data_IF_796783771944
#
_entry.id   IF_796783771944
#
_cell.length_a   1.000
_cell.length_b   1.000
_cell.length_c   1.000
_cell.angle_alpha   90.00
_cell.angle_beta   90.00
_cell.angle_gamma   90.00
#
_symmetry.space_group_name_H-M   'P 1'
#
loop_
_entity.id
_entity.type
_entity.pdbx_description
1 polymer ?
#
# COMPACT_ATOMS: atom_id res chain seq x y z
N UNK A 1 18.92 32.22 15.07
CA UNK A 1 17.61 32.14 14.99
C UNK A 1 16.97 30.96 14.54
N UNK A 2 15.59 30.70 14.47
CA UNK A 2 14.99 29.29 13.59
C UNK A 2 15.13 29.18 12.44
N UNK A 3 15.64 30.05 11.85
CA UNK A 3 16.24 29.68 10.27
C UNK A 3 17.34 29.42 10.30
N UNK A 4 18.45 29.85 10.91
CA UNK A 4 19.88 29.76 10.79
C UNK A 4 19.68 28.06 11.54
N UNK A 5 18.43 27.62 12.43
CA UNK A 5 18.48 25.90 12.30
C UNK A 5 17.89 25.52 11.30
N UNK A 6 16.76 26.21 10.62
CA UNK A 6 16.40 25.40 9.97
C UNK A 6 17.78 25.08 8.28
N UNK A 7 18.15 25.93 8.20
CA UNK A 7 19.15 25.88 6.95
C UNK A 7 20.18 24.67 7.66
N UNK A 8 20.40 24.71 9.36
CA UNK A 8 21.24 23.70 9.33
C UNK A 8 20.87 22.17 9.17
N UNK A 9 19.84 22.25 9.47
CA UNK A 9 19.05 20.91 9.43
C UNK A 9 18.41 20.41 7.31
N UNK A 10 18.62 21.39 7.03
CA UNK A 10 18.39 21.31 5.57
C UNK A 10 19.61 20.59 4.78
N UNK A 11 20.84 21.63 5.25
CA UNK A 11 22.04 21.23 4.75
C UNK A 11 22.59 20.12 5.06
N UNK A 12 22.77 19.74 6.34
CA UNK A 12 22.77 18.02 6.35
C UNK A 12 22.19 17.39 5.70
N UNK A 13 20.86 17.61 5.72
CA UNK A 13 20.15 16.55 4.99
C UNK A 13 20.54 16.28 3.74
N UNK A 14 20.82 17.06 3.47
CA UNK A 14 21.08 16.98 1.74
C UNK A 14 22.51 16.69 1.49
N UNK A 15 23.21 16.79 2.07
CA UNK A 15 24.38 16.21 2.17
C UNK A 15 24.81 14.86 2.48
N UNK A 16 23.82 14.26 3.28
CA UNK A 16 23.69 12.91 3.87
C UNK A 16 23.39 12.12 2.59
N UNK A 17 22.35 12.64 1.95
CA UNK A 17 21.26 12.14 0.64
C UNK A 17 22.09 11.88 0.03
N UNK A 18 22.92 12.54 -0.37
CA UNK A 18 23.96 13.12 -1.97
C UNK A 18 24.74 12.18 -1.37
N UNK A 19 25.31 11.27 -0.19
CA UNK A 19 26.37 10.76 0.09
C UNK A 19 25.75 9.12 -0.19
N UNK A 20 24.07 8.93 0.40
CA UNK A 20 23.52 7.86 0.34
C UNK A 20 23.56 7.41 -1.03
N UNK A 21 23.37 8.28 -1.89
CA UNK A 21 22.55 8.04 -3.54
C UNK A 21 23.99 7.75 -4.01
N UNK A 22 25.10 8.26 -3.86
CA UNK A 22 26.42 8.02 -4.60
C UNK A 22 27.07 6.97 -4.26
N UNK A 23 26.51 5.77 -3.43
CA UNK A 23 26.97 4.96 -2.78
C UNK A 23 26.24 3.68 -3.43
N UNK A 24 24.75 4.09 -3.98
CA UNK A 24 23.72 3.24 -4.17
C UNK A 24 24.65 2.84 -5.73
N UNK A 25 24.58 1.48 -6.62
CA UNK A 25 24.58 0.65 -7.95
C UNK A 25 23.61 1.78 -8.63
N UNK A 26 24.87 2.58 -9.98
CA UNK A 26 23.89 3.38 -11.02
C UNK A 26 23.37 2.48 -12.25
N UNK A 27 21.99 3.08 -12.72
CA UNK A 27 21.34 1.79 -14.15
C UNK A 27 19.87 2.23 -13.82
N UNK A 28 19.64 1.79 -14.16
CA UNK A 28 17.83 1.49 -14.61
C UNK A 28 17.17 -0.19 -14.14
N UNK A 29 16.34 0.11 -13.12
CA UNK A 29 15.85 -1.62 -13.40
C UNK A 29 14.27 -0.99 -13.84
N UNK A 30 13.46 -2.01 -14.28
CA UNK A 30 12.14 -1.78 -14.50
C UNK A 30 11.49 -3.17 -13.37
N UNK A 31 10.17 -2.63 -12.84
CA UNK A 31 9.26 -4.06 -12.04
C UNK A 31 7.53 -4.02 -12.60
N UNK A 32 6.67 -4.78 -12.93
CA UNK A 32 5.28 -4.76 -13.49
C UNK A 32 4.68 -5.54 -12.30
N UNK A 33 3.95 -5.00 -11.76
CA UNK A 33 2.56 -6.21 -10.91
C UNK A 33 1.36 -5.64 -11.67
N UNK A 34 0.60 -6.92 -11.70
CA UNK A 34 -0.94 -6.99 -11.71
C UNK A 34 -1.62 -6.99 -10.47
N UNK A 35 -2.65 -6.15 -10.45
CA UNK A 35 -3.66 -5.65 -9.72
C UNK A 35 -5.24 -6.70 -10.08
N UNK A 36 -6.19 -6.86 -9.36
CA UNK A 36 -7.55 -7.46 -9.68
C UNK A 36 -8.20 -6.29 -10.37
N UNK A 37 -8.42 -4.96 -10.29
CA UNK A 37 -8.95 -3.85 -11.04
C UNK A 37 -10.42 -3.87 -10.52
N UNK A 38 -11.54 -3.43 -10.93
CA UNK A 38 -12.70 -3.24 -10.52
C UNK A 38 -13.59 -3.96 -11.22
N UNK A 39 -12.85 -3.54 -12.83
CA UNK A 39 -13.64 -4.55 -13.67
C UNK A 39 -12.59 -5.29 -14.84
N UNK A 40 -11.64 -4.64 -14.91
CA UNK A 40 -10.32 -6.20 -15.71
C UNK A 40 -8.88 -5.59 -14.40
N UNK A 41 -8.12 -6.73 -14.87
CA UNK A 41 -6.96 -6.52 -14.12
C UNK A 41 -6.12 -5.43 -14.45
N UNK A 42 -5.66 -4.66 -13.66
CA UNK A 42 -4.78 -3.64 -13.86
C UNK A 42 -3.20 -3.87 -13.85
N UNK A 43 -2.80 -3.36 -14.98
CA UNK A 43 -0.58 -3.68 -14.88
C UNK A 43 -0.58 -2.29 -14.67
N UNK A 44 0.65 -2.22 -13.42
CA UNK A 44 1.29 -1.34 -13.30
C UNK A 44 2.58 -1.18 -13.72
N UNK A 45 3.28 -0.44 -13.97
CA UNK A 45 4.77 -0.61 -14.39
C UNK A 45 5.28 0.69 -13.88
N UNK A 46 6.45 0.32 -13.90
CA UNK A 46 8.05 1.49 -12.82
C UNK A 46 8.75 1.04 -13.45
N UNK A 47 10.16 2.63 -13.80
CA UNK A 47 11.09 1.94 -14.19
C UNK A 47 12.19 3.15 -12.82
N UNK A 48 12.99 2.40 -12.40
CA UNK A 48 13.52 3.70 -11.00
C UNK A 48 14.95 3.51 -11.97
N UNK A 49 15.34 4.60 -12.08
CA UNK A 49 16.78 5.25 -12.49
C UNK A 49 17.77 5.43 -11.13
N UNK A 50 18.69 5.50 -11.08
CA UNK A 50 19.57 5.72 -9.82
C UNK A 50 20.64 6.64 -10.91
N UNK A 51 20.69 7.46 -10.60
CA UNK A 51 21.59 8.83 -11.35
C UNK A 51 22.86 9.30 -10.31
N UNK A 52 24.18 9.70 -10.48
CA UNK A 52 25.18 10.26 -9.94
C UNK A 52 24.53 11.15 -8.76
N UNK A 53 23.59 11.89 -8.71
CA UNK A 53 22.97 12.95 -7.70
C UNK A 53 21.61 12.96 -7.12
N UNK A 54 20.71 11.84 -7.70
CA UNK A 54 19.18 11.82 -7.46
C UNK A 54 18.70 10.08 -8.20
N UNK A 55 17.03 10.21 -7.71
CA UNK A 55 17.03 9.03 -8.08
C UNK A 55 15.68 9.49 -8.67
N UNK A 56 15.47 8.79 -9.86
CA UNK A 56 14.41 8.77 -10.80
C UNK A 56 13.12 7.80 -10.78
N UNK A 57 11.83 7.95 -10.91
CA UNK A 57 10.83 6.89 -10.77
C UNK A 57 10.44 7.56 -12.13
N UNK A 58 9.83 6.37 -13.10
CA UNK A 58 9.00 6.80 -14.71
C UNK A 58 7.57 5.63 -14.39
N UNK A 59 6.69 5.82 -14.50
CA UNK A 59 5.62 5.09 -14.83
C UNK A 59 4.94 4.80 -15.48
N UNK A 60 5.75 4.40 -17.06
CA UNK A 60 5.39 4.57 -18.20
C UNK A 60 5.31 3.43 -18.22
N UNK A 61 4.47 2.33 -19.34
CA UNK A 61 3.70 1.07 -19.43
C UNK A 61 2.65 0.63 -18.56
N UNK A 62 2.35 1.68 -17.19
CA UNK A 62 0.94 1.90 -16.43
C UNK A 62 -0.01 1.44 -17.15
N UNK A 63 -0.99 0.75 -16.82
CA UNK A 63 -2.44 0.89 -17.57
C UNK A 63 -3.23 2.19 -17.37
N UNK A 64 -4.01 2.53 -18.39
CA UNK A 64 -4.70 3.74 -18.52
C UNK A 64 -5.98 3.98 -16.88
N UNK A 65 -6.42 5.14 -17.37
CA UNK A 65 -7.09 5.44 -16.29
C UNK A 65 -8.76 4.65 -16.18
N UNK A 66 -8.89 3.91 -14.86
CA UNK A 66 -10.06 3.59 -14.55
C UNK A 66 -11.80 4.67 -14.69
N UNK A 67 -13.22 4.05 -15.37
CA UNK A 67 -13.66 4.86 -14.76
C UNK A 67 -14.38 4.77 -13.30
N UNK A 68 -13.82 4.11 -12.63
CA UNK A 68 -13.67 3.79 -10.93
C UNK A 68 -12.92 4.40 -10.33
N UNK A 69 -13.49 4.90 -8.83
CA UNK A 69 -12.35 5.88 -7.99
C UNK A 69 -11.33 5.48 -7.52
N UNK A 70 -10.82 4.37 -8.22
CA UNK A 70 -9.58 3.70 -8.02
C UNK A 70 -8.03 4.17 -8.65
N UNK A 71 -8.69 5.63 -9.42
CA UNK A 71 -7.70 6.40 -9.75
C UNK A 71 -6.28 7.01 -8.89
N UNK A 72 -5.44 7.28 -8.87
CA UNK A 72 -3.97 7.91 -8.43
C UNK A 72 -3.99 9.14 -8.67
N UNK A 73 -4.22 10.61 -8.42
CA UNK A 73 -3.31 11.46 -8.71
C UNK A 73 -1.79 11.33 -8.81
N UNK A 74 -1.25 12.06 -9.20
CA UNK A 74 0.09 11.94 -9.58
C UNK A 74 0.93 12.03 -8.40
N UNK A 75 1.06 13.14 -7.18
CA UNK A 75 1.20 13.38 -6.46
C UNK A 75 0.98 12.29 -4.94
N UNK A 76 -0.17 11.50 -5.33
CA UNK A 76 -0.16 10.12 -4.01
C UNK A 76 0.82 9.26 -4.73
N UNK A 77 0.96 8.96 -5.98
CA UNK A 77 2.12 8.19 -6.39
C UNK A 77 3.54 8.83 -6.16
N UNK A 78 3.66 9.81 -6.61
CA UNK A 78 5.10 10.18 -5.75
C UNK A 78 5.15 10.17 -4.31
N UNK A 79 4.42 10.25 -3.48
CA UNK A 79 4.11 10.13 -2.66
C UNK A 79 4.49 8.71 -1.60
N UNK A 80 3.88 8.06 -2.24
CA UNK A 80 4.40 6.58 -1.76
C UNK A 80 5.67 6.19 -3.02
N UNK A 81 6.28 6.80 -4.06
CA UNK A 81 7.23 6.28 -4.60
C UNK A 81 8.36 6.56 -3.73
N UNK A 82 8.61 7.79 -3.04
CA UNK A 82 9.21 8.36 -2.71
C UNK A 82 9.58 7.75 -0.93
N UNK A 83 8.47 7.56 -0.42
CA UNK A 83 8.26 6.53 0.84
C UNK A 83 9.17 5.61 0.99
N UNK A 84 8.63 4.33 -0.04
CA UNK A 84 9.75 3.51 -1.03
C UNK A 84 10.81 3.89 -0.66
N UNK A 85 11.59 4.32 -1.55
CA UNK A 85 13.02 5.11 -1.93
C UNK A 85 13.73 5.65 -0.75
N UNK A 86 13.11 6.59 0.27
CA UNK A 86 13.49 6.77 1.28
C UNK A 86 13.69 5.67 2.64
N UNK A 87 12.98 4.98 2.44
CA UNK A 87 13.20 3.51 3.21
C UNK A 87 14.18 2.97 3.14
N UNK A 88 14.44 2.88 1.98
CA UNK A 88 15.62 1.97 1.43
C UNK A 88 17.38 2.20 1.27
N UNK A 89 16.83 3.95 0.92
CA UNK A 89 18.13 4.80 0.51
C UNK A 89 18.74 5.38 2.14
N UNK A 90 17.60 5.64 2.51
CA UNK A 90 17.78 6.53 4.16
C UNK A 90 17.34 6.37 4.95
N UNK A 91 17.42 5.33 5.92
CA UNK A 91 16.09 5.56 6.42
C UNK A 91 16.23 6.46 7.94
N UNK A 92 17.47 6.32 8.36
CA UNK A 92 18.07 6.56 9.33
C UNK A 92 18.17 8.82 9.18
N UNK A 93 18.10 8.85 8.07
CA UNK A 93 17.99 10.56 7.41
C UNK A 93 16.72 11.26 8.15
N UNK A 94 16.57 12.50 8.69
CA UNK A 94 15.52 13.32 8.85
C UNK A 94 14.68 13.40 7.99
N UNK A 95 13.32 13.17 7.71
CA UNK A 95 12.16 13.12 6.62
C UNK A 95 11.56 14.69 7.11
N UNK A 96 12.25 15.34 5.22
CA UNK A 96 11.74 16.58 4.75
C UNK A 96 12.44 17.32 3.43
N UNK A 97 11.68 18.45 3.23
CA UNK A 97 11.38 18.61 1.53
C UNK A 97 13.57 18.54 1.39
N UNK A 98 13.96 18.68 1.99
CA UNK A 98 15.17 18.61 1.63
C UNK A 98 15.69 16.93 1.34
N UNK A 99 15.30 16.03 1.88
CA UNK A 99 15.56 14.23 1.56
C UNK A 99 14.65 14.40 0.44
N UNK A 100 13.83 14.32 0.53
CA UNK A 100 12.96 14.25 -0.76
C UNK A 100 13.09 14.65 -1.81
N UNK A 101 13.91 15.78 -1.83
CA UNK A 101 14.27 16.91 -3.36
C UNK A 101 15.00 15.57 -4.20
N UNK A 102 15.28 14.40 -3.84
CA UNK A 102 16.58 13.85 -4.60
C UNK A 102 15.72 13.12 -5.35
N UNK A 103 14.24 12.73 -4.93
CA UNK A 103 14.07 11.80 -6.04
C UNK A 103 12.42 12.67 -6.55
N UNK A 104 12.60 12.39 -7.89
CA UNK A 104 11.67 13.25 -9.04
C UNK A 104 10.79 11.37 -9.70
N UNK A 105 9.74 12.13 -9.70
CA UNK A 105 8.16 11.22 -10.21
C UNK A 105 8.20 11.61 -11.71
N UNK A 106 8.25 10.81 -13.00
CA UNK A 106 7.24 11.06 -14.13
C UNK A 106 6.05 10.03 -14.13
N UNK A 107 5.26 10.23 -15.19
CA UNK A 107 4.36 9.56 -15.58
C UNK A 107 3.67 10.04 -17.35
N UNK A 108 3.28 9.12 -18.11
CA UNK A 108 2.05 9.47 -19.03
C UNK A 108 0.65 9.61 -18.28
N UNK A 109 -0.25 10.21 -18.93
CA UNK A 109 -1.54 10.40 -18.38
C UNK A 109 -2.24 8.91 -17.67
N UNK A 110 -2.38 8.50 -17.05
CA UNK A 110 -2.53 6.55 -16.93
C UNK A 110 -3.15 6.45 -15.39
N UNK A 111 -3.49 4.99 -14.77
CA UNK A 111 -4.25 5.35 -13.55
C UNK A 111 -3.36 5.38 -12.35
N UNK A 112 -2.07 5.92 -12.45
CA UNK A 112 -1.10 6.59 -11.16
C UNK A 112 -0.94 7.90 -11.40
N UNK A 113 -1.08 8.41 -12.51
CA UNK A 113 -1.16 10.07 -12.87
C UNK A 113 -2.24 10.29 -13.70
N UNK A 114 -3.51 10.17 -12.84
CA UNK A 114 -4.68 10.61 -13.02
C UNK A 114 -5.20 11.98 -13.06
N UNK A 115 -5.75 12.48 -13.80
CA UNK A 115 -6.19 13.92 -14.40
C UNK A 115 -7.87 14.47 -14.36
N UNK A 116 -7.77 15.38 -14.01
CA UNK A 116 -9.56 15.47 -14.05
C UNK A 116 -10.02 15.26 -15.22
N UNK A 117 -11.35 14.61 -15.56
CA UNK A 117 -12.20 14.60 -14.50
C UNK A 117 -11.77 13.32 -13.72
N UNK A 118 -11.08 12.18 -13.86
CA UNK A 118 -10.74 10.94 -13.50
C UNK A 118 -11.44 10.83 -11.79
N UNK A 119 -12.33 9.51 -11.29
CA UNK A 119 -13.08 9.66 -10.00
C UNK A 119 -11.67 9.31 -9.00
N UNK A 120 -11.25 9.31 -8.02
CA UNK A 120 -9.68 9.02 -7.17
C UNK A 120 -10.06 8.84 -5.63
N UNK A 121 -11.66 8.43 -5.12
CA UNK A 121 -12.37 8.51 -3.75
C UNK A 121 -11.17 7.38 -3.46
N UNK A 122 -10.51 6.14 -3.99
CA UNK A 122 -10.00 5.05 -3.70
C UNK A 122 -9.14 4.79 -4.05
N UNK A 123 -8.34 5.65 -4.58
CA UNK A 123 -7.01 5.53 -4.87
C UNK A 123 -6.48 5.10 -4.08
N UNK A 124 -6.45 4.15 -2.38
CA UNK A 124 -5.68 3.89 -1.37
C UNK A 124 -5.26 2.18 -2.26
N UNK A 125 -6.35 1.97 -2.99
CA UNK A 125 -6.66 0.11 -3.24
C UNK A 125 -4.66 0.43 -4.09
N UNK A 126 -4.52 1.66 -4.66
CA UNK A 126 -3.65 1.02 -6.02
C UNK A 126 -2.33 1.67 -5.36
N UNK A 127 -2.65 3.00 -4.91
CA UNK A 127 -1.09 3.89 -4.57
C UNK A 127 -0.57 3.05 -3.20
N UNK A 128 -1.32 2.56 -2.31
CA UNK A 128 -0.43 1.66 -1.79
C UNK A 128 0.45 0.08 -2.71
N UNK A 129 0.14 -0.12 -3.76
CA UNK A 129 1.02 -1.35 -4.35
C UNK A 129 2.39 0.19 -4.95
N UNK A 130 1.97 1.02 -5.00
CA UNK A 130 3.31 1.44 -6.09
C UNK A 130 4.34 1.53 -4.86
N UNK A 131 4.69 1.30 -3.65
CA UNK A 131 5.75 0.90 -3.13
C UNK A 131 6.46 -0.34 -2.87
N UNK A 132 5.52 -1.16 -3.30
CA UNK A 132 5.76 -2.62 -3.92
C UNK A 132 6.51 -2.75 -5.57
N UNK A 133 5.93 -2.23 -6.19
CA UNK A 133 6.14 -1.41 -7.60
C UNK A 133 7.68 -1.46 -7.48
N UNK A 134 8.04 0.24 -6.82
CA UNK A 134 9.18 0.95 -6.65
C UNK A 134 10.27 -0.03 -5.96
N UNK A 135 9.81 -0.97 -5.33
CA UNK A 135 10.80 -1.50 -4.16
C UNK A 135 11.24 -2.87 -5.24
N UNK A 136 10.22 -3.41 -5.87
CA UNK A 136 10.42 -4.43 -6.91
C UNK A 136 11.32 -4.44 -7.91
N UNK A 137 11.10 -3.15 -8.10
CA UNK A 137 12.56 -2.07 -9.06
C UNK A 137 13.77 -2.29 -8.88
N UNK A 138 13.53 -1.86 -7.87
CA UNK A 138 15.26 -1.37 -6.99
C UNK A 138 16.23 -2.32 -6.66
N UNK A 139 15.08 -3.87 -6.17
CA UNK A 139 15.53 -4.80 -5.37
C UNK A 139 16.44 -5.21 -6.44
N UNK A 140 16.48 -5.53 -7.91
CA UNK A 140 17.49 -5.85 -8.86
C UNK A 140 18.43 -5.12 -8.44
N UNK A 141 19.02 -3.77 -7.87
CA UNK A 141 20.38 -3.17 -7.99
C UNK A 141 20.64 -3.67 -6.55
N UNK A 142 19.55 -3.82 -5.62
CA UNK A 142 20.40 -4.52 -4.01
C UNK A 142 19.47 -5.92 -3.85
N UNK A 143 20.17 -6.83 -4.12
CA UNK A 143 19.57 -8.14 -4.27
C UNK A 143 19.54 -8.66 -2.59
N UNK A 144 18.84 -9.19 -1.95
CA UNK A 144 18.62 -9.35 -0.59
C UNK A 144 18.27 -8.25 0.41
N UNK A 145 18.66 -6.96 -0.10
CA UNK A 145 18.31 -6.07 0.77
C UNK A 145 17.13 -5.70 0.89
N UNK A 146 15.73 -6.01 -0.13
CA UNK A 146 14.54 -5.10 -0.14
C UNK A 146 13.51 -6.55 0.01
N UNK A 147 12.44 -6.45 0.89
CA UNK A 147 11.09 -6.90 1.57
C UNK A 147 10.75 -7.33 0.30
N UNK A 148 10.10 -8.20 -0.02
CA UNK A 148 9.40 -9.02 -0.75
C UNK A 148 7.67 -8.25 -0.79
N UNK A 149 6.54 -8.44 -1.51
CA UNK A 149 5.51 -7.86 -1.52
C UNK A 149 4.79 -8.28 -0.44
N UNK A 150 3.85 -7.35 -0.15
CA UNK A 150 3.02 -7.39 0.91
C UNK A 150 1.34 -7.08 0.66
N UNK A 151 0.58 -7.89 1.35
CA UNK A 151 -1.22 -7.11 0.88
C UNK A 151 -1.18 -5.72 0.21
N UNK A 152 -0.19 -5.16 0.56
CA UNK A 152 -0.11 -3.75 0.09
C UNK A 152 -1.63 -2.91 0.20
N UNK A 153 -2.55 -3.04 -0.35
CA UNK A 153 -4.10 -3.06 -0.37
C UNK A 153 -4.76 -2.50 1.12
N UNK A 154 -5.21 -2.07 1.72
CA UNK A 154 -6.23 -2.47 3.05
C UNK A 154 -7.55 -3.13 2.58
N UNK A 155 -8.23 -4.10 3.68
CA UNK A 155 -8.82 -4.87 2.81
C UNK A 155 -10.52 -4.38 3.86
N UNK A 156 -10.61 -3.04 3.27
CA UNK A 156 -11.71 -2.03 3.74
C UNK A 156 -13.42 -2.27 3.16
N UNK A 157 -13.70 -2.54 4.40
CA UNK A 157 -15.11 -2.40 4.31
C UNK A 157 -15.86 -1.26 4.67
N UNK A 158 -16.81 -0.36 3.91
CA UNK A 158 -18.07 0.63 4.18
C UNK A 158 -19.23 -0.18 4.30
N UNK A 159 -19.64 -0.07 5.39
CA UNK A 159 -20.95 -0.67 5.93
C UNK A 159 -21.85 0.49 6.05
N UNK A 160 -23.09 0.16 5.04
CA UNK A 160 -24.42 0.71 5.90
C UNK A 160 -25.24 0.22 6.38
N UNK A 161 -25.47 0.25 7.35
CA UNK A 161 -26.49 -0.34 8.09
C UNK A 161 -27.91 0.05 8.51
N UNK A 162 -29.05 -0.40 8.75
CA UNK A 162 -30.42 0.18 8.58
C UNK A 162 -31.15 -1.32 9.04
N UNK A 163 -32.33 -0.43 10.01
CA UNK A 163 -33.28 -1.46 10.51
C UNK A 163 -33.62 -2.13 9.00
N UNK A 164 -34.34 -3.45 9.24
CA UNK A 164 -35.08 -4.19 8.05
C UNK A 164 -36.58 -3.82 7.96
N UNK A 165 -36.88 -3.71 6.63
CA UNK A 165 -37.81 -3.34 5.99
C UNK A 165 -39.32 -3.78 7.25
N UNK A 166 -39.67 -2.38 7.99
CA UNK A 166 -40.42 -2.05 9.09
C UNK A 166 -40.16 -2.39 9.95
N UNK A 167 -38.83 -2.89 10.41
CA UNK A 167 -38.13 -2.32 11.89
C UNK A 167 -38.02 -0.83 12.48
N UNK A 168 -37.30 -1.24 13.85
CA UNK A 168 -37.20 0.17 14.30
C UNK A 168 -35.54 0.12 14.84
N UNK A 169 -35.18 1.03 14.31
CA UNK A 169 -33.88 1.29 15.14
C UNK A 169 -32.74 2.28 14.40
N UNK A 170 -31.60 2.50 14.27
CA UNK A 170 -30.84 3.62 14.01
C UNK A 170 -30.10 2.86 13.26
N UNK A 171 -29.90 3.87 11.64
CA UNK A 171 -28.85 3.74 10.50
C UNK A 171 -27.67 4.18 10.98
N UNK A 172 -26.53 3.64 10.65
CA UNK A 172 -25.13 4.04 10.90
C UNK A 172 -24.50 3.54 10.17
N UNK A 173 -23.27 4.49 9.24
CA UNK A 173 -22.24 4.18 8.63
C UNK A 173 -21.03 3.88 9.30
N UNK A 174 -20.31 2.65 8.85
CA UNK A 174 -19.26 2.04 9.48
C UNK A 174 -17.88 1.95 8.55
N UNK A 175 -17.05 2.69 8.47
CA UNK A 175 -15.76 2.11 7.95
C UNK A 175 -15.04 1.87 8.57
N UNK A 176 -14.32 0.46 8.20
CA UNK A 176 -13.32 -0.77 8.89
C UNK A 176 -12.24 -0.98 8.06
N UNK A 177 -11.04 -1.05 8.84
CA UNK A 177 -9.78 -0.34 8.50
C UNK A 177 -9.48 -2.22 8.61
N UNK A 178 -8.55 -2.91 7.95
CA UNK A 178 -7.83 -4.26 7.77
C UNK A 178 -7.17 -4.28 7.43
N UNK A 179 -6.11 -5.01 7.64
CA UNK A 179 -4.90 -5.25 6.95
C UNK A 179 -4.44 -7.03 6.61
N UNK A 180 -3.76 -6.62 5.66
CA UNK A 180 -3.06 -8.14 5.17
C UNK A 180 -1.99 -8.10 6.03
N UNK A 181 -0.69 -9.19 5.38
CA UNK A 181 0.72 -9.05 6.30
C UNK A 181 1.32 -8.56 5.39
N UNK A 182 2.51 -8.05 5.78
CA UNK A 182 3.67 -7.21 5.39
C UNK A 182 4.29 -8.61 4.60
N UNK A 183 5.29 -8.09 3.31
CA UNK A 183 6.04 -8.95 2.67
C UNK A 183 7.03 -9.60 3.93
N UNK A 184 7.99 -10.41 3.81
CA UNK A 184 9.23 -10.88 4.37
C UNK A 184 9.96 -10.33 4.05
N UNK A 185 11.04 -9.20 5.05
CA UNK A 185 11.86 -8.53 5.06
C UNK A 185 13.31 -9.27 5.09
N UNK A 186 14.48 -8.63 4.70
CA UNK A 186 16.14 -9.26 4.26
C UNK A 186 16.31 -10.17 5.30
N UNK A 187 16.01 -10.50 6.88
CA UNK A 187 16.65 -10.75 7.48
C UNK A 187 15.19 -11.58 9.03
N UNK A 188 14.44 -11.09 8.43
CA UNK A 188 13.15 -11.35 9.31
C UNK A 188 12.10 -11.51 8.67
N UNK A 189 10.92 -12.42 9.04
CA UNK A 189 9.83 -13.00 8.77
C UNK A 189 9.15 -11.40 8.37
N UNK A 190 7.86 -11.22 7.51
CA UNK A 190 6.90 -10.13 7.78
C UNK A 190 6.28 -9.95 8.67
N UNK A 191 5.44 -8.73 8.96
CA UNK A 191 4.73 -8.91 10.23
C UNK A 191 3.30 -8.95 9.80
N UNK A 192 2.26 -9.88 10.91
CA UNK A 192 1.18 -10.28 10.43
C UNK A 192 0.30 -9.09 10.85
N UNK A 193 -0.88 -8.83 9.74
CA UNK A 193 -1.83 -8.29 10.10
C UNK A 193 -1.38 -6.68 10.60
N UNK A 194 -0.22 -5.94 9.32
CA UNK A 194 0.27 -5.07 9.32
C UNK A 194 0.16 -4.37 8.36
N UNK A 195 -0.88 -2.83 8.59
CA UNK A 195 -0.74 -2.17 7.40
C UNK A 195 0.26 -1.43 6.72
N UNK A 196 1.07 -1.55 5.70
CA UNK A 196 2.28 -1.21 4.94
C UNK A 196 1.48 -1.63 3.61
N UNK A 197 2.11 -0.05 2.82
CA UNK A 197 2.80 0.83 3.35
C UNK A 197 2.46 2.01 4.23
N UNK A 198 0.79 1.62 4.55
CA UNK A 198 0.01 2.51 5.39
C UNK A 198 0.30 2.76 6.67
N UNK A 199 0.04 3.66 7.45
CA UNK A 199 0.53 3.57 9.37
C UNK A 199 -1.17 3.34 9.63
N UNK A 200 -1.94 3.02 9.59
CA UNK A 200 -3.37 3.28 10.30
C UNK A 200 -3.24 1.68 11.25
N UNK A 201 -3.55 1.40 12.17
CA UNK A 201 -3.74 0.69 12.99
C UNK A 201 -4.74 -0.48 12.87
N UNK A 202 -5.07 -1.03 13.59
CA UNK A 202 -6.14 -1.97 14.31
C UNK A 202 -7.38 -1.24 14.62
N UNK A 203 -8.81 -1.20 14.63
CA UNK A 203 -9.76 -0.81 15.14
C UNK A 203 -10.16 -1.71 16.43
N UNK A 204 -10.72 -0.81 17.77
CA UNK A 204 -10.83 -2.25 18.42
C UNK A 204 -12.30 -2.74 17.76
N UNK A 205 -12.96 -3.96 18.28
CA UNK A 205 -13.74 -4.52 17.51
C UNK A 205 -15.38 -3.29 18.60
N UNK A 206 -15.16 -3.65 19.96
CA UNK A 206 -15.88 -2.65 20.67
C UNK A 206 -16.42 -1.72 19.81
N UNK A 207 -15.27 -0.73 19.74
CA UNK A 207 -15.49 0.74 19.50
C UNK A 207 -16.49 0.37 18.03
N UNK A 208 -16.09 -0.22 17.36
CA UNK A 208 -16.59 -1.10 15.52
C UNK A 208 -17.63 -1.06 15.86
N UNK A 209 -18.58 -1.83 16.81
CA UNK A 209 -19.95 -2.73 16.91
C UNK A 209 -20.09 -1.05 17.81
N UNK A 210 -19.86 -0.33 18.69
CA UNK A 210 -20.69 0.78 19.19
C UNK A 210 -20.83 1.26 18.02
N UNK A 211 -20.31 1.91 17.20
CA UNK A 211 -20.39 2.84 15.88
C UNK A 211 -21.77 2.11 15.32
N UNK A 212 -22.05 1.20 14.66
CA UNK A 212 -23.62 0.84 14.44
C UNK A 212 -24.21 -0.64 14.64
N UNK A 213 -25.26 -0.68 14.11
CA UNK A 213 -25.88 -2.60 14.66
C UNK A 213 -25.40 -3.27 13.83
N UNK A 214 -23.64 -3.39 13.99
CA UNK A 214 -23.01 -5.11 12.96
C UNK A 214 -22.31 -5.77 14.64
N UNK A 215 -22.45 -7.05 14.49
CA UNK A 215 -21.48 -8.00 15.01
C UNK A 215 -19.84 -8.82 14.51
N UNK A 216 -19.58 -8.41 15.35
CA UNK A 216 -17.72 -9.27 14.58
C UNK A 216 -17.64 -10.27 15.02
N UNK A 217 -18.15 -11.58 14.36
CA UNK A 217 -17.98 -12.94 14.93
C UNK A 217 -17.18 -13.38 14.85
N UNK A 218 -16.08 -12.76 14.35
CA UNK A 218 -14.59 -13.61 14.32
C UNK A 218 -13.24 -12.32 13.34
N UNK A 219 -12.05 -12.26 14.60
CA UNK A 219 -11.38 -11.50 13.73
C UNK A 219 -9.83 -12.09 14.36
N UNK A 220 -9.54 -12.75 13.45
CA UNK A 220 -7.89 -13.55 13.96
C UNK A 220 -6.97 -13.49 12.86
N UNK A 221 -5.83 -13.99 13.17
CA UNK A 221 -5.04 -13.89 12.12
C UNK A 221 -5.05 -15.29 11.19
N UNK A 222 -5.44 -15.45 9.86
CA UNK A 222 -5.24 -16.62 8.92
C UNK A 222 -3.99 -17.36 8.69
N UNK A 223 -4.02 -18.52 9.32
CA UNK A 223 -2.86 -19.66 9.58
C UNK A 223 -2.53 -19.99 7.89
N UNK A 224 -1.12 -20.00 7.73
CA UNK A 224 -0.39 -20.16 6.30
C UNK A 224 -0.61 -19.74 5.10
N UNK A 225 -1.50 -18.36 5.82
CA UNK A 225 -1.60 -17.11 4.53
C UNK A 225 -0.31 -16.27 4.19
N UNK A 226 1.08 -16.48 4.97
CA UNK A 226 1.96 -15.79 4.46
C UNK A 226 2.64 -17.15 3.25
N UNK A 227 3.37 -16.00 2.64
CA UNK A 227 4.28 -16.95 1.23
C UNK A 227 5.14 -17.68 2.65
N UNK A 228 5.32 -19.16 1.39
CA UNK A 228 6.90 -19.36 2.14
C UNK A 228 7.91 -18.91 1.90
N UNK A 229 9.16 -19.16 2.95
CA UNK A 229 10.50 -18.50 2.48
C UNK A 229 11.59 -18.74 3.05
N UNK A 230 12.54 -18.42 3.25
CA UNK A 230 13.64 -18.74 4.20
C UNK A 230 13.43 -17.76 5.60
N UNK A 231 12.59 -16.52 4.94
CA UNK A 231 11.56 -15.83 6.08
C UNK A 231 10.55 -15.73 5.51
N UNK A 232 9.60 -15.59 6.15
CA UNK A 232 8.07 -15.94 6.00
C UNK A 232 7.08 -14.95 5.47
N UNK A 233 6.41 -14.67 4.81
CA UNK A 233 5.32 -13.13 4.79
C UNK A 233 5.11 -13.17 5.62
N UNK A 234 4.21 -12.21 6.36
CA UNK A 234 3.21 -11.95 7.35
C UNK A 234 1.95 -12.34 6.92
N UNK A 235 1.15 -13.06 7.77
CA UNK A 235 -0.10 -13.48 7.98
C UNK A 235 -1.44 -12.69 7.45
N UNK A 236 -2.20 -12.63 6.62
CA UNK A 236 -3.52 -12.09 7.03
C UNK A 236 -4.55 -12.34 7.93
N UNK A 237 -6.03 -11.69 7.72
CA UNK A 237 -6.73 -11.99 8.47
C UNK A 237 -8.15 -12.74 8.26
N UNK A 238 -8.57 -13.14 9.02
CA UNK A 238 -10.24 -14.00 8.94
C UNK A 238 -10.86 -12.99 9.79
N UNK A 239 -11.95 -11.93 9.04
CA UNK A 239 -12.80 -11.54 9.54
C UNK A 239 -14.20 -11.51 9.46
N UNK A 240 -15.20 -12.22 9.99
CA UNK A 240 -16.50 -12.34 10.15
C UNK A 240 -17.39 -11.62 10.65
N UNK A 241 -18.27 -10.94 9.65
CA UNK A 241 -19.33 -9.34 10.70
C UNK A 241 -21.09 -9.55 9.86
N UNK A 242 -21.36 -9.24 10.72
CA UNK A 242 -23.11 -9.53 10.54
C UNK A 242 -23.88 -8.82 10.63
N UNK A 243 -24.89 -8.14 10.48
CA UNK A 243 -25.71 -7.58 11.18
C UNK A 243 -26.76 -7.87 12.27
N UNK A 244 -26.66 -6.96 13.07
CA UNK A 244 -27.10 -7.46 14.29
C UNK A 244 -28.68 -7.71 13.85
N UNK A 245 -29.49 -8.39 14.74
CA UNK A 245 -30.85 -8.75 14.80
C UNK A 245 -31.87 -7.33 14.21
N UNK A 246 -32.61 -7.41 13.26
CA UNK A 246 -33.48 -6.70 13.34
C UNK A 246 -33.09 -5.37 12.22
N UNK A 247 -31.35 -5.90 11.80
CA UNK A 247 -31.39 -5.03 10.89
C UNK A 247 -30.44 -5.54 9.61
N UNK A 248 -30.35 -4.77 8.49
CA UNK A 248 -29.50 -5.82 7.23
C UNK A 248 -28.13 -4.50 7.01
N UNK A 249 -27.25 -4.81 5.94
CA UNK A 249 -26.50 -3.42 5.94
C UNK A 249 -26.39 -3.95 4.22
N UNK A 250 -26.09 -2.95 3.74
CA UNK A 250 -25.19 -2.61 2.51
C UNK A 250 -23.90 -2.58 2.29
N UNK A 251 -23.12 -2.91 2.20
CA UNK A 251 -21.33 -2.76 1.85
C UNK A 251 -20.75 -2.30 0.82
N UNK A 252 -20.05 -1.55 0.51
CA UNK A 252 -18.73 -1.48 -0.46
C UNK A 252 -17.36 -1.79 0.30
N UNK A 253 -16.95 -3.02 -0.74
CA UNK A 253 -15.86 -4.06 -0.31
C UNK A 253 -14.40 -2.50 -1.45
N UNK A 254 -13.81 -2.67 -0.32
CA UNK A 254 -12.53 -1.66 -0.89
C UNK A 254 -11.22 -2.62 -0.99
N UNK A 255 -10.89 -3.37 -2.00
CA UNK A 255 -9.72 -4.41 -1.69
C UNK A 255 -9.30 -4.64 -3.05
N UNK A 256 -8.45 -5.37 -2.97
CA UNK A 256 -7.66 -6.24 -4.09
C UNK A 256 -6.96 -7.40 -3.43
N UNK A 257 -5.61 -8.42 -4.59
CA UNK A 257 -5.54 -9.40 -3.87
C UNK A 257 -6.06 -10.47 -4.08
N UNK A 258 -7.49 -10.72 -4.81
CA UNK A 258 -8.20 -11.72 -4.79
C UNK A 258 -7.93 -12.54 -5.88
N UNK A 259 -7.35 -12.07 -6.95
CA UNK A 259 -7.04 -13.37 -8.05
C UNK A 259 -5.32 -12.87 -8.30
N UNK A 260 -5.07 -11.97 -7.86
CA UNK A 260 -3.65 -11.80 -7.94
C UNK A 260 -2.56 -11.24 -6.75
N UNK A 261 -2.27 -12.75 -5.99
CA UNK A 261 -1.60 -12.32 -4.57
C UNK A 261 -0.38 -11.78 -4.70
N UNK A 262 0.26 -11.21 -4.09
CA UNK A 262 1.68 -10.66 -3.42
C UNK A 262 2.19 -11.66 -3.93
N UNK A 263 3.47 -11.22 -4.32
CA UNK A 263 4.49 -12.25 -4.63
C UNK A 263 5.38 -12.42 -3.65
N UNK A 264 6.34 -13.44 -3.82
CA UNK A 264 7.70 -13.26 -3.13
C UNK A 264 8.58 -13.32 -4.04
N UNK A 265 9.89 -13.24 -3.44
CA UNK A 265 10.50 -12.56 -3.84
C UNK A 265 11.80 -13.77 -3.73
N UNK A 266 13.44 -13.78 -4.24
CA UNK A 266 14.16 -14.53 -4.72
C UNK A 266 14.06 -16.24 -3.92
N UNK A 267 12.98 -16.52 -4.94
CA UNK A 267 12.33 -17.75 -4.63
C UNK A 267 11.47 -18.32 -3.30
N UNK A 268 11.55 -17.09 -2.81
CA UNK A 268 10.11 -17.15 -1.97
C UNK A 268 8.94 -16.89 -2.92
N UNK A 269 7.38 -18.20 -2.18
CA UNK A 269 6.16 -18.40 -2.55
C UNK A 269 5.77 -17.34 -2.64
N UNK A 270 4.57 -17.26 -3.66
CA UNK A 270 3.37 -16.04 -2.93
C UNK A 270 2.79 -16.20 -1.69
N UNK A 271 2.34 -15.32 -1.18
CA UNK A 271 1.00 -15.44 -0.57
C UNK A 271 -0.42 -15.99 -1.24
N UNK A 272 -1.46 -16.32 0.18
CA UNK A 272 -2.30 -16.68 -0.18
C UNK A 272 -3.11 -15.86 -0.71
N UNK A 273 -4.13 -15.68 -1.78
CA UNK A 273 -4.70 -14.62 -1.87
C UNK A 273 -6.14 -14.31 -1.35
N UNK A 274 -6.50 -13.35 -0.90
CA UNK A 274 -7.46 -13.00 -0.22
C UNK A 274 -8.66 -13.71 -1.05
N UNK A 275 -9.83 -13.60 0.54
CA UNK A 275 -11.40 -14.26 0.07
C UNK A 275 -12.09 -13.61 0.54
N UNK A 276 -13.77 -13.27 -0.16
CA UNK A 276 -14.76 -13.19 -0.01
C UNK A 276 -16.13 -14.11 -0.22
N UNK A 277 -17.09 -14.21 1.20
CA UNK A 277 -18.12 -15.03 1.27
C UNK A 277 -19.04 -13.93 1.79
N UNK A 278 -20.21 -14.25 1.11
CA UNK A 278 -21.22 -14.08 2.02
C UNK A 278 -22.43 -14.85 2.20
#
# INVERSE_FOLDING_TARGET
SLDGLGDFIFSRTRDAMLDRIKALPKGSWSNELVTDGYDEPVKLAATVSVRDDHVEVDFTGTDPMSRWGINCPIIYSKAYACYALKCVVAPDIPNNAASLAFFTVSSPVNILNAVRPAPVALRHIFGHMVPDLVLGAISQALPGKILSEGAGALWNIHISARPVAGGSGRRAEVLMFNSGGMGARPELDGLSATAFPSGVHTMPIEATEHTGPIVIWRKELRPNSGGDGEFRGGLGQVIEIEATDGHEFDFSAMFDRVNHPPRGRNGGRPGVAGVVKL
#
